data_IF_765652025929
#
_entry.id   IF_765652025929
#
_cell.length_a   1.000
_cell.length_b   1.000
_cell.length_c   1.000
_cell.angle_alpha   90.00
_cell.angle_beta   90.00
_cell.angle_gamma   90.00
#
_symmetry.space_group_name_H-M   'P 1'
#
loop_
_entity.id
_entity.type
_entity.pdbx_description
1 polymer ?
#
# COMPACT_ATOMS: atom_id res chain seq x y z
N UNK A 1 10.45 14.46 5.66
CA UNK A 1 8.56 13.62 5.45
C UNK A 1 9.00 12.98 4.56
N UNK A 2 8.88 11.65 4.23
CA UNK A 2 8.46 10.15 3.26
C UNK A 2 7.87 11.06 2.18
N UNK A 3 8.01 10.78 0.78
CA UNK A 3 7.42 11.13 -0.83
C UNK A 3 6.30 10.58 -0.58
N UNK A 4 5.96 9.43 0.18
CA UNK A 4 5.14 8.69 0.46
C UNK A 4 3.79 8.75 1.49
N UNK A 5 4.52 9.76 2.20
CA UNK A 5 3.42 10.23 3.36
C UNK A 5 2.39 10.36 3.02
N UNK A 6 1.66 10.89 2.24
CA UNK A 6 0.03 11.15 1.80
C UNK A 6 -0.29 9.42 0.84
N UNK A 7 0.39 8.92 0.47
CA UNK A 7 -0.01 7.74 0.14
C UNK A 7 0.03 6.71 1.68
N UNK A 8 0.44 6.57 2.39
CA UNK A 8 0.67 5.83 3.25
C UNK A 8 -0.21 6.04 4.35
N UNK A 9 -0.89 7.39 4.38
CA UNK A 9 -1.69 8.07 5.06
C UNK A 9 -3.15 7.69 4.81
N UNK A 10 -3.16 8.14 3.51
CA UNK A 10 -4.52 7.08 2.72
C UNK A 10 -4.89 5.73 2.48
N UNK A 11 -3.84 5.08 2.75
CA UNK A 11 -4.07 3.46 3.13
C UNK A 11 -4.56 3.32 4.17
N UNK A 12 -3.71 4.08 4.97
CA UNK A 12 -3.78 4.17 6.92
C UNK A 12 -5.46 4.31 7.02
N UNK A 13 -6.18 5.41 6.23
CA UNK A 13 -7.53 5.68 6.61
C UNK A 13 -8.27 4.44 6.06
N UNK A 14 -8.01 3.49 4.67
CA UNK A 14 -8.80 2.24 4.41
C UNK A 14 -8.43 1.03 5.77
N UNK A 15 -7.47 1.11 6.30
CA UNK A 15 -7.63 0.22 7.31
C UNK A 15 -8.16 0.51 8.63
N UNK A 16 -7.72 1.84 8.78
CA UNK A 16 -8.65 3.03 10.23
C UNK A 16 -10.23 2.37 10.12
N UNK A 17 -10.80 2.35 8.75
CA UNK A 17 -12.47 2.04 7.87
C UNK A 17 -12.67 0.79 8.20
N UNK A 18 -11.75 -0.06 7.90
CA UNK A 18 -11.75 -1.74 7.94
C UNK A 18 -12.84 -1.86 7.01
N UNK A 19 -13.17 -1.50 5.87
CA UNK A 19 -14.61 -1.63 5.12
C UNK A 19 -14.29 -2.28 4.13
N UNK A 20 -14.97 -3.35 3.70
CA UNK A 20 -14.19 -4.51 2.66
C UNK A 20 -14.49 -3.75 1.06
N UNK A 21 -15.69 -2.86 0.88
CA UNK A 21 -15.59 -2.21 -0.69
C UNK A 21 -14.85 -1.33 -0.63
N UNK A 22 -13.62 -0.85 0.20
CA UNK A 22 -12.45 -0.32 0.27
C UNK A 22 -11.24 -1.04 -0.57
N UNK A 23 -11.59 -2.12 -0.56
CA UNK A 23 -10.14 -3.04 -1.30
C UNK A 23 -9.99 -2.52 -2.66
N UNK A 24 -11.16 -2.39 -2.73
CA UNK A 24 -10.83 -2.05 -4.46
C UNK A 24 -10.34 -0.52 -4.70
N UNK A 25 -10.43 0.33 -3.96
CA UNK A 25 -10.01 1.66 -3.77
C UNK A 25 -8.27 1.30 -3.87
N UNK A 26 -7.89 0.34 -2.61
CA UNK A 26 -6.45 0.20 -1.99
C UNK A 26 -5.65 -0.24 -3.35
N UNK A 27 -6.13 -1.60 -4.00
CA UNK A 27 -5.89 -1.58 -5.31
C UNK A 27 -5.43 -0.84 -5.83
N UNK A 28 -6.88 -0.05 -6.28
CA UNK A 28 -6.26 1.59 -7.56
C UNK A 28 -5.42 2.15 -7.36
N UNK A 29 -5.08 2.39 -6.07
CA UNK A 29 -4.31 3.43 -5.39
C UNK A 29 -3.02 2.95 -5.62
N UNK A 30 -2.68 1.68 -5.17
CA UNK A 30 -1.19 1.36 -5.37
C UNK A 30 -0.83 0.99 -6.74
N UNK A 31 -1.95 0.38 -7.47
CA UNK A 31 -1.80 0.61 -9.35
C UNK A 31 -0.97 1.92 -9.33
N UNK A 32 -1.97 2.84 -9.09
CA UNK A 32 -1.58 4.51 -9.37
C UNK A 32 -0.41 5.03 -9.01
N UNK A 33 0.16 4.55 -8.01
CA UNK A 33 1.55 5.11 -7.46
C UNK A 33 2.57 4.15 -8.11
N UNK A 34 2.24 2.75 -8.43
CA UNK A 34 3.53 2.62 -9.24
C UNK A 34 3.54 2.69 -10.67
N UNK A 35 2.27 2.58 -11.33
CA UNK A 35 2.75 3.68 -12.25
C UNK A 35 2.59 5.29 -12.80
N UNK A 36 3.24 5.39 -11.91
CA UNK A 36 3.81 7.08 -12.00
C UNK A 36 5.35 7.03 -12.19
N UNK A 37 5.78 5.36 -11.96
CA UNK A 37 7.22 5.29 -12.51
C UNK A 37 7.20 4.43 -13.73
N UNK A 38 8.33 4.87 -14.86
CA UNK A 38 8.23 4.26 -15.99
C UNK A 38 8.65 3.38 -16.11
N UNK A 39 9.93 2.63 -15.39
CA UNK A 39 10.22 1.58 -15.30
C UNK A 39 10.43 0.60 -14.41
N UNK A 40 9.95 -0.90 -13.83
CA UNK A 40 9.55 -1.86 -13.65
C UNK A 40 10.25 -2.04 -12.18
N UNK A 41 11.39 -1.24 -12.12
CA UNK A 41 12.42 -1.11 -11.09
C UNK A 41 11.69 0.06 -10.01
N UNK A 42 12.22 1.07 -10.43
CA UNK A 42 10.96 2.44 -10.05
C UNK A 42 9.65 2.36 -9.75
N UNK A 43 8.68 1.43 -10.06
CA UNK A 43 7.51 0.47 -9.92
C UNK A 43 7.55 -0.13 -8.45
N UNK A 44 8.43 -0.34 -8.12
CA UNK A 44 8.95 -1.83 -7.17
C UNK A 44 9.18 -0.71 -5.96
N UNK A 45 10.41 0.27 -6.26
CA UNK A 45 10.92 1.01 -5.18
C UNK A 45 10.03 1.98 -5.00
N UNK A 46 8.96 2.36 -5.46
CA UNK A 46 7.85 3.57 -4.90
C UNK A 46 6.73 2.83 -3.82
N UNK A 47 6.34 1.32 -4.92
CA UNK A 47 5.64 0.10 -3.71
C UNK A 47 6.48 0.25 -1.86
N UNK A 48 7.87 -0.02 -2.35
CA UNK A 48 8.63 -0.56 -0.79
C UNK A 48 8.26 0.83 -0.15
N UNK A 49 8.59 2.32 -0.88
CA UNK A 49 8.78 3.39 -0.24
C UNK A 49 7.31 3.60 0.55
N UNK A 50 6.12 3.65 0.14
CA UNK A 50 4.51 3.13 0.39
C UNK A 50 4.80 2.39 1.50
N UNK A 51 5.18 1.05 1.37
CA UNK A 51 4.91 0.16 2.77
C UNK A 51 5.76 0.49 3.82
N UNK A 52 7.14 0.98 3.66
CA UNK A 52 7.61 1.67 4.96
C UNK A 52 6.81 2.86 5.43
N UNK A 53 6.50 3.88 4.76
CA UNK A 53 5.93 5.15 4.94
C UNK A 53 4.58 4.58 5.94
N UNK A 54 3.88 3.45 5.32
CA UNK A 54 2.73 2.80 6.36
C UNK A 54 3.12 1.94 7.48
N UNK A 55 4.21 1.41 7.63
CA UNK A 55 4.80 0.71 8.89
C UNK A 55 5.13 1.59 9.77
N UNK A 56 6.00 2.96 9.57
CA UNK A 56 6.32 3.57 10.23
C UNK A 56 5.06 4.28 11.29
N UNK A 57 3.93 4.45 10.50
CA UNK A 57 2.66 5.31 11.02
C UNK A 57 1.82 4.20 12.14
N UNK A 58 2.07 2.96 11.88
CA UNK A 58 1.46 1.50 12.67
C UNK A 58 2.12 1.20 13.66
N UNK A 59 1.23 0.81 14.69
CA UNK A 59 1.49 0.34 16.09
C UNK A 59 0.41 -1.02 16.10
N UNK A 60 1.07 -1.80 14.98
CA UNK A 60 -0.49 -2.74 14.75
C UNK A 60 -1.06 -3.60 16.24
N UNK A 61 -0.33 -3.59 17.55
CA UNK A 61 -0.60 -3.86 18.54
C UNK A 61 -1.40 -2.92 19.57
N UNK A 62 -1.69 -1.54 18.50
CA UNK A 62 -2.52 -0.35 19.35
C UNK A 62 -4.17 -0.27 18.27
N UNK A 63 -4.07 -1.96 17.83
CA UNK A 63 -5.34 -1.74 16.63
C UNK A 63 -6.17 -2.94 17.07
N UNK A 64 -7.44 -2.35 17.19
CA UNK A 64 -8.69 -3.60 16.85
C UNK A 64 -8.45 -4.51 16.06
N UNK A 65 -8.58 -5.56 16.27
CA UNK A 65 -8.22 -7.69 15.73
C UNK A 65 -8.81 -7.00 13.95
N UNK A 66 -10.04 -6.44 13.55
CA UNK A 66 -10.67 -6.32 12.28
C UNK A 66 -9.55 -5.32 11.46
N UNK A 67 -9.09 -3.69 12.16
CA UNK A 67 -8.25 -3.02 11.40
C UNK A 67 -7.15 -3.90 11.63
N UNK A 68 -6.76 -4.56 11.94
CA UNK A 68 -5.06 -5.59 11.71
C UNK A 68 -5.01 -6.57 11.05
N UNK A 69 -6.12 -6.96 10.63
CA UNK A 69 -6.84 -8.45 9.78
C UNK A 69 -6.79 -7.37 8.19
N UNK A 70 -7.30 -6.02 8.52
CA UNK A 70 -6.92 -5.35 7.10
C UNK A 70 -5.51 -4.99 6.55
N UNK A 71 -4.71 -4.52 7.46
CA UNK A 71 -3.85 -3.59 7.24
C UNK A 71 -2.79 -5.44 7.03
N UNK A 72 -2.95 -6.51 7.57
CA UNK A 72 -1.99 -7.96 7.16
C UNK A 72 -2.41 -7.91 5.34
N UNK A 73 -3.94 -7.71 4.99
CA UNK A 73 -4.26 -7.59 3.55
C UNK A 73 -3.81 -6.55 2.64
N UNK A 74 -3.72 -5.39 3.15
CA UNK A 74 -3.19 -4.41 2.32
C UNK A 74 -1.50 -4.45 2.39
N UNK A 75 -0.93 -5.09 3.23
CA UNK A 75 0.39 -5.65 3.26
C UNK A 75 0.66 -6.97 2.15
N UNK A 76 -0.25 -7.41 2.07
CA UNK A 76 -0.44 -8.66 1.20
C UNK A 76 -0.20 -7.96 -0.16
N UNK A 77 -1.72 -7.31 -0.45
CA UNK A 77 -1.93 -6.39 -1.67
C UNK A 77 -0.62 -5.66 -1.82
N UNK A 78 0.17 -5.12 -1.48
CA UNK A 78 1.45 -4.25 -1.88
C UNK A 78 2.83 -5.38 -2.29
N UNK A 79 3.01 -6.59 -1.74
CA UNK A 79 3.69 -7.35 -2.51
C UNK A 79 3.30 -8.17 -3.69
N UNK A 80 1.80 -8.20 -3.62
CA UNK A 80 1.32 -8.84 -4.90
C UNK A 80 1.64 -7.63 -6.12
N UNK A 81 1.15 -6.30 -6.09
CA UNK A 81 1.39 -5.25 -6.83
C UNK A 81 2.46 -5.61 -7.51
N UNK A 82 3.77 -5.24 -6.38
CA UNK A 82 5.41 -5.49 -6.99
C UNK A 82 5.44 -6.27 -7.61
N UNK A 83 4.89 -7.94 -7.62
CA UNK A 83 5.26 -9.07 -8.36
C UNK A 83 4.70 -8.76 -9.55
N UNK A 84 3.18 -8.12 -9.70
CA UNK A 84 2.49 -7.51 -10.68
C UNK A 84 3.25 -6.65 -11.93
N UNK A 85 4.17 -5.25 -11.23
CA UNK A 85 4.52 -4.60 -12.01
C UNK A 85 5.87 -4.76 -12.28
N UNK A 86 6.64 -5.88 -11.42
CA UNK A 86 8.41 -6.03 -11.77
C UNK A 86 8.17 -6.37 -12.98
N UNK A 87 6.87 -7.88 -13.39
CA UNK A 87 6.82 -8.43 -14.82
C UNK A 87 6.13 -7.67 -16.17
N UNK A 88 5.74 -6.26 -15.69
CA UNK A 88 5.19 -5.37 -16.55
C UNK A 88 6.40 -4.76 -17.27
N UNK A 89 6.32 -4.98 -18.78
CA UNK A 89 7.35 -3.96 -19.26
C UNK A 89 7.24 -2.12 -19.51
N UNK A 90 7.99 -2.10 -19.24
CA UNK A 90 8.55 -0.18 -19.62
C UNK A 90 7.17 0.37 -20.41
#
# INVERSE_FOLDING_TARGET
MSEYANDAARLRAFIDRADREEIAAVQSDLLRIALQKPDPAGRVAALDGVQAALSDTIRPDQMNPLSQAFYVAVLSMIERTKDAVSKTPA
#
